data_IF_202703976083
#
_entry.id   IF_202703976083
#
_cell.length_a   1.000
_cell.length_b   1.000
_cell.length_c   1.000
_cell.angle_alpha   90.00
_cell.angle_beta   90.00
_cell.angle_gamma   90.00
#
_symmetry.space_group_name_H-M   'P 1'
#
loop_
_entity.id
_entity.type
_entity.pdbx_description
1 polymer ?
#
# COMPACT_ATOMS: atom_id res chain seq x y z
N UNK A 1 -11.64 14.83 8.06
CA UNK A 1 -11.49 14.26 9.43
C UNK A 1 -11.58 15.12 10.40
N UNK A 2 -12.03 16.49 10.64
CA UNK A 2 -12.57 16.71 11.68
C UNK A 2 -13.38 17.41 11.82
N UNK A 3 -14.48 17.73 10.47
CA UNK A 3 -16.01 17.30 10.49
C UNK A 3 -16.33 16.25 9.86
N UNK A 4 -15.23 14.82 10.17
CA UNK A 4 -16.71 13.63 9.66
C UNK A 4 -16.92 12.91 10.57
N UNK A 5 -18.53 12.90 10.19
CA UNK A 5 -19.09 12.08 11.28
C UNK A 5 -19.12 10.47 11.07
N UNK A 6 -18.78 9.92 12.08
CA UNK A 6 -19.11 8.37 12.32
C UNK A 6 -20.30 8.30 11.61
N UNK A 7 -19.72 7.12 10.71
CA UNK A 7 -20.86 6.13 10.13
C UNK A 7 -22.43 5.62 10.82
N UNK A 8 -21.80 4.93 11.91
CA UNK A 8 -22.65 4.24 12.88
C UNK A 8 -23.77 5.09 13.88
N UNK A 9 -23.18 6.42 13.79
CA UNK A 9 -24.46 6.99 15.19
C UNK A 9 -24.41 8.35 14.27
N UNK A 10 -24.05 8.83 13.26
CA UNK A 10 -23.07 10.57 13.01
C UNK A 10 -22.92 11.43 13.92
N UNK A 11 -22.06 11.20 14.92
CA UNK A 11 -21.51 11.53 15.88
C UNK A 11 -20.49 12.37 15.35
N UNK A 12 -20.07 13.62 15.66
CA UNK A 12 -18.28 14.01 15.29
C UNK A 12 -17.82 13.85 16.71
N UNK A 13 -16.32 14.29 16.72
CA UNK A 13 -15.61 14.11 17.78
C UNK A 13 -15.54 15.69 18.28
N UNK A 14 -15.49 15.48 19.50
CA UNK A 14 -15.50 16.95 20.60
C UNK A 14 -14.65 17.23 20.38
N UNK A 15 -14.20 18.44 20.78
CA UNK A 15 -13.33 19.73 20.54
C UNK A 15 -12.07 19.30 22.21
N UNK A 16 -12.49 18.09 23.19
CA UNK A 16 -11.52 17.62 23.98
C UNK A 16 -10.76 16.84 23.06
N UNK A 17 -11.65 15.49 22.52
CA UNK A 17 -10.96 14.44 22.01
C UNK A 17 -10.19 15.02 20.79
N UNK A 18 -10.49 16.01 19.63
CA UNK A 18 -9.69 16.19 18.92
C UNK A 18 -8.28 16.81 19.05
N UNK A 19 -8.18 17.73 20.37
CA UNK A 19 -7.02 18.13 20.72
C UNK A 19 -6.10 16.65 21.38
N UNK A 20 -6.76 15.33 22.27
CA UNK A 20 -5.91 14.36 22.33
C UNK A 20 -5.75 13.99 20.89
N UNK A 21 -5.92 13.51 20.05
CA UNK A 21 -5.96 13.15 18.66
C UNK A 21 -4.49 14.01 18.34
N UNK A 22 -4.25 15.29 18.22
CA UNK A 22 -3.41 15.88 17.93
C UNK A 22 -2.01 15.43 18.88
N UNK A 23 -2.11 15.50 19.75
CA UNK A 23 -1.46 15.23 20.77
C UNK A 23 -0.84 13.75 20.90
N UNK A 24 -1.50 12.83 20.64
CA UNK A 24 -1.17 11.67 20.14
C UNK A 24 -0.53 11.30 18.89
N UNK A 25 -0.90 12.07 17.76
CA UNK A 25 -0.21 11.77 16.50
C UNK A 25 1.23 12.43 16.34
N UNK A 26 1.53 13.53 17.36
CA UNK A 26 2.76 14.26 17.77
C UNK A 26 3.48 13.31 18.68
N UNK A 27 3.35 12.69 19.89
CA UNK A 27 3.80 12.07 20.46
C UNK A 27 4.51 10.86 19.77
N UNK A 28 3.02 9.94 18.82
CA UNK A 28 3.52 8.70 18.74
C UNK A 28 4.28 8.55 17.21
N UNK A 29 3.95 9.40 16.62
CA UNK A 29 4.72 9.36 15.10
C UNK A 29 6.00 9.99 15.27
N UNK A 30 6.13 10.87 16.02
CA UNK A 30 7.42 12.02 15.91
C UNK A 30 8.75 10.85 16.40
N UNK A 31 8.36 10.45 17.65
CA UNK A 31 9.65 9.63 18.29
C UNK A 31 9.85 8.29 17.98
N UNK A 32 9.07 7.47 17.21
CA UNK A 32 9.22 5.93 16.60
C UNK A 32 9.73 6.22 15.16
N UNK A 33 9.23 7.16 14.48
CA UNK A 33 9.74 7.05 13.30
C UNK A 33 11.24 7.58 13.11
N UNK A 34 11.04 8.95 13.86
CA UNK A 34 12.84 9.47 14.08
C UNK A 34 13.78 8.54 14.49
N UNK A 35 12.95 7.81 14.94
CA UNK A 35 13.91 6.56 15.89
C UNK A 35 14.35 5.06 14.82
N UNK A 36 13.67 4.96 13.99
CA UNK A 36 13.66 4.54 12.73
C UNK A 36 14.91 4.59 11.52
N UNK A 37 14.35 5.84 11.25
CA UNK A 37 15.60 6.43 10.49
C UNK A 37 17.05 6.27 11.54
N UNK A 38 16.63 7.05 12.50
CA UNK A 38 18.10 7.12 13.06
C UNK A 38 18.76 5.31 12.86
N UNK A 39 18.40 4.40 13.51
CA UNK A 39 19.01 3.06 12.84
C UNK A 39 19.41 2.65 11.43
N UNK A 40 18.26 3.08 10.71
CA UNK A 40 18.12 2.74 9.58
C UNK A 40 20.19 3.55 8.94
N UNK A 41 20.11 4.81 9.39
CA UNK A 41 21.34 5.53 8.95
C UNK A 41 22.29 5.07 9.78
N UNK A 42 22.73 4.58 10.82
CA UNK A 42 23.31 4.00 11.90
C UNK A 42 23.85 2.47 10.76
N UNK A 43 23.20 1.94 10.42
CA UNK A 43 23.50 0.30 9.60
C UNK A 43 23.87 0.44 8.62
N UNK A 44 23.05 1.64 7.41
CA UNK A 44 23.81 2.05 6.48
C UNK A 44 25.35 2.52 6.31
N UNK A 45 25.41 3.47 7.32
CA UNK A 45 27.05 4.06 7.53
C UNK A 45 27.76 2.89 7.58
N UNK A 46 27.39 1.14 8.52
CA UNK A 46 28.13 0.46 8.47
C UNK A 46 28.54 -0.48 7.46
N UNK A 47 27.53 -0.58 6.94
CA UNK A 47 27.31 -1.54 5.71
C UNK A 47 27.13 -0.34 4.08
N UNK A 48 28.45 -0.61 3.41
CA UNK A 48 29.36 0.66 2.77
C UNK A 48 27.94 -0.41 1.26
N UNK A 49 27.95 -1.38 0.95
CA UNK A 49 27.03 -2.55 0.10
C UNK A 49 26.08 -1.79 -0.13
N UNK A 50 25.08 -1.88 0.90
CA UNK A 50 23.56 -1.48 1.30
C UNK A 50 23.40 -0.17 0.88
N UNK A 51 24.75 0.89 1.59
CA UNK A 51 24.76 2.33 1.39
C UNK A 51 24.11 2.44 -0.21
N UNK A 52 25.47 1.76 -1.00
CA UNK A 52 25.85 1.99 -2.68
C UNK A 52 24.60 1.57 -3.23
N UNK A 53 23.52 0.45 -2.72
CA UNK A 53 22.42 0.16 -3.10
C UNK A 53 20.95 0.70 -3.30
N UNK A 54 21.11 1.74 -1.87
CA UNK A 54 19.90 2.65 -1.70
C UNK A 54 20.55 3.86 -3.00
N UNK A 55 21.62 4.35 -2.61
CA UNK A 55 22.19 5.18 -3.74
C UNK A 55 21.70 5.29 -4.72
N UNK A 56 22.30 3.67 -5.53
CA UNK A 56 21.92 3.31 -6.54
C UNK A 56 20.18 3.86 -7.11
N UNK A 57 19.51 2.92 -6.17
CA UNK A 57 17.99 3.19 -6.61
C UNK A 57 17.43 4.25 -6.68
N UNK A 58 18.16 5.35 -5.73
CA UNK A 58 17.74 6.88 -5.77
C UNK A 58 18.65 7.20 -6.95
N UNK A 59 19.11 7.00 -7.42
CA UNK A 59 20.22 7.40 -8.73
C UNK A 59 19.81 7.67 -9.95
N UNK A 60 19.03 6.01 -9.85
CA UNK A 60 17.98 5.53 -11.10
C UNK A 60 16.74 6.28 -11.35
N UNK A 61 15.90 6.11 -9.86
CA UNK A 61 14.38 6.69 -9.83
C UNK A 61 14.55 8.37 -10.04
N UNK A 62 15.72 9.36 -9.51
CA UNK A 62 15.74 10.92 -9.76
C UNK A 62 16.99 11.55 -10.61
N UNK A 63 18.22 10.40 -11.07
CA UNK A 63 18.98 10.89 -12.34
C UNK A 63 20.11 11.63 -10.83
N UNK A 64 20.61 12.63 -11.81
CA UNK A 64 21.55 13.42 -11.48
C UNK A 64 21.37 14.94 -10.83
N UNK A 65 19.74 14.78 -10.69
CA UNK A 65 19.24 16.41 -9.99
C UNK A 65 19.50 16.21 -8.15
N UNK A 66 20.65 17.15 -8.24
CA UNK A 66 21.08 17.32 -6.22
C UNK A 66 19.66 17.33 -5.20
N UNK A 67 18.34 18.50 -5.99
CA UNK A 67 17.18 18.16 -4.98
C UNK A 67 15.78 17.91 -5.54
N UNK A 68 15.99 16.85 -5.76
CA UNK A 68 14.75 16.44 -6.68
C UNK A 68 13.65 16.52 -5.40
N UNK A 69 12.61 16.98 -6.21
CA UNK A 69 10.73 17.13 -5.80
C UNK A 69 9.87 15.94 -5.90
N UNK A 70 9.94 15.03 -4.92
CA UNK A 70 9.46 12.96 -5.44
C UNK A 70 7.98 13.39 -5.45
N UNK A 71 7.54 12.60 -6.33
CA UNK A 71 6.29 12.57 -6.84
C UNK A 71 5.53 11.56 -5.41
N UNK A 72 4.33 11.27 -4.88
CA UNK A 72 3.79 10.56 -4.16
C UNK A 72 4.06 8.65 -4.74
N UNK A 73 4.01 8.40 -5.90
CA UNK A 73 4.23 7.49 -6.55
C UNK A 73 5.68 6.82 -6.80
N UNK A 74 6.52 7.90 -6.65
CA UNK A 74 8.25 7.38 -6.43
C UNK A 74 8.50 6.79 -5.29
N UNK A 75 7.92 7.02 -3.99
CA UNK A 75 8.42 6.16 -2.52
C UNK A 75 8.07 4.68 -2.93
N UNK A 76 6.62 4.25 -3.73
CA UNK A 76 6.61 2.93 -4.22
C UNK A 76 7.58 2.51 -4.87
N UNK A 77 8.01 2.61 -5.72
CA UNK A 77 9.80 2.77 -6.49
C UNK A 77 10.96 2.87 -5.73
N UNK A 78 11.06 2.81 -4.12
CA UNK A 78 12.19 2.85 -3.28
C UNK A 78 12.34 1.39 -2.75
N UNK A 79 12.05 0.88 -3.20
CA UNK A 79 11.81 -0.87 -2.73
C UNK A 79 13.43 -0.58 -2.20
N UNK A 80 14.08 -0.85 -2.26
CA UNK A 80 15.33 -1.00 -0.97
C UNK A 80 15.59 -0.45 0.05
N UNK A 81 15.33 0.94 -0.58
CA UNK A 81 15.02 1.91 1.11
C UNK A 81 13.90 1.49 1.93
N UNK A 82 12.79 0.84 1.41
CA UNK A 82 11.67 0.05 2.46
C UNK A 82 12.19 -0.99 2.28
N UNK A 83 13.19 -2.15 1.98
CA UNK A 83 13.83 -3.36 2.67
C UNK A 83 14.43 -2.72 3.78
N UNK A 84 15.65 -1.74 3.65
CA UNK A 84 16.11 -1.19 4.84
C UNK A 84 15.20 -0.69 6.10
N UNK A 85 14.26 -0.26 5.70
CA UNK A 85 13.49 0.13 6.58
C UNK A 85 12.68 -0.57 7.68
N UNK A 86 12.02 -2.30 7.09
CA UNK A 86 12.04 -2.96 7.41
C UNK A 86 12.66 -3.84 8.15
N UNK A 87 13.92 -4.26 7.79
CA UNK A 87 14.89 -4.36 8.39
C UNK A 87 15.86 -3.84 9.64
N UNK A 88 15.77 -2.67 9.83
CA UNK A 88 16.32 -1.82 11.08
C UNK A 88 14.74 -2.32 12.14
N UNK A 89 13.46 -2.39 11.29
CA UNK A 89 12.49 -2.43 12.79
C UNK A 89 12.39 -3.95 13.22
N UNK A 90 13.01 -4.49 12.02
CA UNK A 90 13.37 -5.95 12.63
C UNK A 90 14.34 -6.16 13.61
N UNK A 91 15.46 -5.62 13.92
CA UNK A 91 16.15 -5.50 14.75
C UNK A 91 16.19 -4.43 15.74
N UNK A 92 15.78 -3.24 15.53
CA UNK A 92 15.57 -2.66 16.66
C UNK A 92 14.14 -1.71 16.24
N UNK A 93 12.80 -2.93 16.52
CA UNK A 93 11.35 -2.44 16.44
C UNK A 93 11.54 -1.10 17.37
N UNK A 94 10.98 0.59 16.79
CA UNK A 94 10.97 1.67 17.88
C UNK A 94 9.65 1.94 18.91
N UNK A 95 8.84 0.94 18.73
CA UNK A 95 7.92 0.60 19.66
C UNK A 95 8.29 -1.06 19.94
N UNK A 96 8.83 -1.13 21.32
CA UNK A 96 9.59 -2.56 21.00
C UNK A 96 8.70 -3.53 22.11
N UNK A 97 7.54 -3.34 22.36
CA UNK A 97 6.39 -4.23 22.97
C UNK A 97 5.08 -3.83 22.84
N UNK A 98 3.84 -4.42 23.45
CA UNK A 98 2.51 -4.18 23.27
C UNK A 98 2.19 -5.33 24.18
N UNK A 99 1.27 -4.78 24.74
CA UNK A 99 0.46 -5.93 26.04
C UNK A 99 -1.19 -6.38 25.14
N UNK A 100 -1.72 -7.03 25.38
CA UNK A 100 -2.62 -8.50 25.42
C UNK A 100 -3.32 -8.63 26.50
N UNK A 101 -4.68 -8.66 26.46
CA UNK A 101 -5.42 -8.79 27.56
C UNK A 101 -6.36 -10.17 27.08
N UNK A 102 -6.37 -10.80 28.03
CA UNK A 102 -7.53 -12.17 28.39
C UNK A 102 -8.56 -11.57 28.10
N UNK A 103 -9.97 -12.15 27.24
CA UNK A 103 -11.13 -11.68 27.94
C UNK A 103 -12.11 -12.06 28.13
N UNK A 104 -11.55 -13.39 28.16
CA UNK A 104 -11.84 -14.52 29.24
C UNK A 104 -10.88 -15.85 29.62
N UNK A 105 -11.27 -16.71 30.56
CA UNK A 105 -10.20 -17.79 30.70
C UNK A 105 -10.09 -18.22 29.73
N UNK A 106 -9.16 -18.54 29.56
CA UNK A 106 -8.09 -18.96 27.86
C UNK A 106 -6.59 -19.93 28.68
N UNK A 107 -6.46 -20.61 27.61
CA UNK A 107 -5.41 -21.41 27.74
C UNK A 107 -4.39 -20.82 26.34
N UNK A 108 -3.07 -20.42 26.68
CA UNK A 108 -2.01 -19.64 26.36
C UNK A 108 -1.37 -20.86 25.51
N UNK A 109 -1.31 -21.44 23.90
CA UNK A 109 -0.37 -22.31 23.01
C UNK A 109 -1.33 -23.60 23.48
N UNK A 110 -2.55 -23.42 24.34
CA UNK A 110 -3.25 -24.76 24.66
C UNK A 110 -2.73 -25.21 26.00
N UNK A 111 -1.53 -24.61 26.81
CA UNK A 111 -0.74 -25.23 27.78
C UNK A 111 -0.82 -24.39 29.06
N UNK A 112 -0.99 -23.06 28.85
CA UNK A 112 -0.30 -21.80 30.13
C UNK A 112 -2.05 -21.25 30.82
N UNK A 113 -3.15 -21.28 31.75
CA UNK A 113 -4.44 -20.59 31.71
C UNK A 113 -3.84 -19.14 32.06
N UNK A 114 -4.22 -18.84 31.46
CA UNK A 114 -4.67 -17.19 31.20
C UNK A 114 -6.08 -16.92 31.72
N UNK A 115 -6.26 -16.29 33.02
CA UNK A 115 -7.42 -15.79 33.52
C UNK A 115 -7.81 -14.35 32.89
N UNK A 116 -9.71 -14.26 32.99
CA UNK A 116 -9.98 -13.40 32.53
C UNK A 116 -9.25 -11.72 33.19
N UNK A 117 -9.03 -11.45 31.98
CA UNK A 117 -8.37 -9.43 32.78
C UNK A 117 -6.64 -9.63 33.19
N UNK A 118 -6.06 -11.13 32.55
CA UNK A 118 -4.70 -10.91 32.71
C UNK A 118 -3.90 -10.52 31.63
N UNK A 119 -2.98 -9.59 31.52
CA UNK A 119 -2.49 -8.74 30.86
C UNK A 119 -1.45 -9.84 30.46
N UNK A 120 -0.79 -9.81 29.03
CA UNK A 120 0.26 -10.53 28.45
C UNK A 120 1.50 -9.84 27.46
N UNK A 121 2.80 -9.75 27.49
CA UNK A 121 3.50 -8.61 27.14
C UNK A 121 3.94 -9.52 26.28
N UNK A 122 4.08 -8.87 24.76
CA UNK A 122 4.45 -9.42 23.84
C UNK A 122 6.09 -8.36 23.26
N UNK A 123 7.57 -9.21 23.66
CA UNK A 123 8.54 -8.62 23.58
C UNK A 123 8.99 -8.62 22.12
N UNK A 124 8.90 -7.27 21.11
CA UNK A 124 8.58 -7.70 20.01
C UNK A 124 10.50 -7.63 19.11
N UNK A 125 11.60 -7.20 20.03
CA UNK A 125 12.61 -7.39 19.34
C UNK A 125 12.91 -8.74 19.96
N UNK A 126 11.96 -9.89 20.47
CA UNK A 126 12.62 -11.16 20.66
C UNK A 126 11.58 -11.90 19.52
N UNK A 127 10.56 -11.58 19.16
CA UNK A 127 9.89 -12.15 18.39
C UNK A 127 10.73 -11.80 16.92
N UNK A 128 10.74 -10.93 16.51
CA UNK A 128 12.12 -10.32 15.82
C UNK A 128 13.40 -11.16 15.79
N UNK A 129 13.73 -11.94 16.15
CA UNK A 129 14.91 -12.90 16.05
C UNK A 129 14.57 -14.11 16.91
N UNK A 130 13.41 -14.62 17.08
CA UNK A 130 13.14 -16.01 16.62
C UNK A 130 13.83 -16.83 15.37
N UNK A 131 14.61 -17.97 15.71
CA UNK A 131 14.87 -18.57 15.00
C UNK A 131 14.07 -19.41 14.03
N UNK A 132 12.72 -19.52 14.22
CA UNK A 132 11.72 -19.83 12.85
C UNK A 132 12.09 -18.41 11.89
N UNK A 133 12.62 -17.40 11.73
CA UNK A 133 13.37 -16.86 10.90
C UNK A 133 14.26 -17.36 10.34
N UNK A 134 15.04 -18.08 10.59
CA UNK A 134 15.88 -18.80 9.49
C UNK A 134 17.55 -18.36 10.52
N UNK A 135 18.46 -18.61 10.14
CA UNK A 135 19.85 -18.28 10.45
C UNK A 135 20.34 -17.02 10.57
N UNK A 136 21.26 -16.46 11.63
CA UNK A 136 21.82 -15.37 11.92
C UNK A 136 20.12 -13.97 12.51
N UNK A 137 19.59 -14.24 12.95
CA UNK A 137 18.93 -13.06 13.52
C UNK A 137 19.67 -12.24 13.71
N UNK A 138 20.86 -11.68 14.14
CA UNK A 138 21.22 -10.29 14.70
C UNK A 138 22.25 -9.31 13.74
N UNK A 139 22.13 -10.15 12.22
CA UNK A 139 23.00 -9.52 11.13
C UNK A 139 21.99 -8.86 10.73
N UNK A 140 22.37 -7.51 10.04
CA UNK A 140 21.59 -6.34 9.22
C UNK A 140 21.45 -7.38 7.83
N UNK A 141 20.80 -7.32 7.12
CA UNK A 141 20.17 -7.88 5.58
C UNK A 141 19.10 -8.24 5.30
N UNK A 142 18.88 -6.79 4.49
CA UNK A 142 17.43 -5.98 3.93
C UNK A 142 16.98 -7.32 2.88
N UNK A 143 17.84 -8.01 2.48
CA UNK A 143 17.40 -8.97 1.67
C UNK A 143 16.08 -10.33 1.94
N UNK A 144 16.29 -10.48 3.71
CA UNK A 144 14.87 -10.75 3.89
C UNK A 144 13.70 -10.07 3.98
N UNK A 145 13.47 -8.89 3.60
CA UNK A 145 12.59 -8.22 3.08
C UNK A 145 11.77 -7.84 1.19
N UNK A 146 12.23 -9.03 0.95
CA UNK A 146 12.82 -9.19 -0.71
C UNK A 146 10.63 -9.54 -0.96
N UNK A 147 10.28 -9.16 -1.89
CA UNK A 147 8.97 -9.53 -2.00
C UNK A 147 8.74 -11.20 -2.08
N UNK A 148 9.82 -12.02 -2.42
CA UNK A 148 9.64 -13.25 -2.10
C UNK A 148 9.61 -13.83 -0.56
N UNK A 149 10.74 -13.48 0.09
CA UNK A 149 11.16 -13.51 1.58
C UNK A 149 9.86 -13.29 2.20
N UNK A 150 9.34 -12.00 1.76
CA UNK A 150 7.75 -11.42 2.69
C UNK A 150 6.95 -12.46 2.38
N UNK A 151 6.74 -13.05 1.12
CA UNK A 151 5.55 -13.70 0.69
C UNK A 151 5.48 -15.03 1.41
N UNK A 152 6.53 -15.79 1.89
CA UNK A 152 7.23 -16.74 2.24
C UNK A 152 7.26 -16.87 3.95
N UNK A 153 7.07 -15.31 4.51
CA UNK A 153 7.28 -15.04 5.92
C UNK A 153 5.94 -15.97 6.70
N UNK A 154 6.14 -16.70 7.90
CA UNK A 154 4.84 -17.23 8.80
C UNK A 154 4.20 -15.79 9.30
N UNK A 155 3.13 -16.26 9.11
CA UNK A 155 2.01 -15.28 9.65
C UNK A 155 2.71 -14.87 10.89
N UNK A 156 2.36 -13.26 11.48
CA UNK A 156 2.80 -12.62 12.83
C UNK A 156 3.91 -12.96 13.18
N UNK A 157 5.26 -13.39 12.32
CA UNK A 157 6.29 -13.55 12.67
C UNK A 157 7.26 -11.92 12.27
N UNK A 158 6.71 -10.95 12.28
CA UNK A 158 6.91 -9.81 11.59
C UNK A 158 5.64 -8.83 12.55
N UNK A 159 6.08 -7.78 13.37
CA UNK A 159 5.16 -6.84 14.09
C UNK A 159 5.18 -5.94 14.44
N UNK A 160 6.50 -5.12 14.27
CA UNK A 160 6.94 -3.56 14.56
C UNK A 160 5.25 -2.62 15.02
N UNK A 161 4.51 -2.98 14.34
CA UNK A 161 3.09 -1.81 14.12
C UNK A 161 2.31 -2.77 15.24
N UNK A 162 2.43 -3.25 15.94
CA UNK A 162 1.35 -3.87 16.89
C UNK A 162 0.68 -5.57 15.95
N UNK A 163 -0.78 -5.61 16.40
CA UNK A 163 -1.67 -6.35 15.55
C UNK A 163 -3.05 -6.19 15.98
N UNK A 164 -3.57 -6.39 14.76
CA UNK A 164 -5.10 -6.70 15.06
C UNK A 164 -5.62 -4.87 15.30
N UNK A 165 -7.31 -5.27 15.36
CA UNK A 165 -8.17 -3.54 15.24
C UNK A 165 -6.85 -2.33 15.71
N UNK A 166 -6.37 -2.44 17.13
CA UNK A 166 -5.34 -1.77 17.57
C UNK A 166 -3.88 -1.89 17.49
N UNK A 167 -3.87 -1.94 15.80
CA UNK A 167 -2.37 -1.85 15.19
C UNK A 167 -2.28 -0.24 15.03
N UNK A 168 -0.73 -0.02 14.40
CA UNK A 168 -0.28 1.40 14.47
C UNK A 168 -1.17 1.92 13.08
N UNK A 169 -2.40 3.10 13.46
CA UNK A 169 -2.90 3.61 12.76
C UNK A 169 -1.84 4.19 12.03
N UNK A 170 -1.16 5.05 12.08
CA UNK A 170 0.01 6.07 11.49
C UNK A 170 0.87 4.73 10.38
N UNK A 171 0.77 3.58 10.69
CA UNK A 171 1.96 2.39 9.46
C UNK A 171 2.16 3.01 8.16
N UNK A 172 1.24 3.38 7.40
CA UNK A 172 1.38 3.69 6.07
C UNK A 172 2.33 5.10 6.26
N UNK A 173 1.90 5.88 6.93
CA UNK A 173 2.15 7.11 6.79
C UNK A 173 3.87 7.63 7.11
N UNK A 174 4.49 7.05 8.13
CA UNK A 174 5.49 6.68 9.25
C UNK A 174 6.34 5.68 8.02
N UNK A 175 5.93 4.49 7.46
CA UNK A 175 6.68 3.67 6.48
C UNK A 175 6.57 4.68 4.94
N UNK A 176 5.89 5.14 4.91
CA UNK A 176 6.03 6.35 3.35
C UNK A 176 6.87 7.01 3.73
N UNK A 177 6.85 8.34 4.79
CA UNK A 177 7.88 9.30 5.21
C UNK A 177 9.39 8.62 5.26
N UNK A 178 9.56 7.35 6.24
CA UNK A 178 10.82 7.23 5.80
C UNK A 178 11.68 6.62 5.30
N UNK A 179 10.62 5.92 4.49
CA UNK A 179 11.22 5.07 2.89
C UNK A 179 11.54 6.11 1.93
N UNK A 180 10.69 7.72 2.09
CA UNK A 180 11.21 8.97 1.61
C UNK A 180 12.57 9.55 1.75
N UNK A 181 12.66 9.32 2.97
CA UNK A 181 13.92 10.17 3.73
C UNK A 181 15.00 9.65 3.54
N UNK A 182 15.20 8.28 3.49
CA UNK A 182 16.05 6.88 3.87
C UNK A 182 16.60 7.38 2.50
N UNK A 183 15.34 7.48 1.36
CA UNK A 183 15.95 7.30 -0.45
C UNK A 183 16.64 9.19 -0.63
N UNK A 184 15.97 10.08 -0.12
CA UNK A 184 16.56 11.36 -0.09
C UNK A 184 18.05 11.55 0.32
N UNK A 185 17.94 11.22 1.93
CA UNK A 185 19.34 11.08 2.44
C UNK A 185 20.32 10.69 1.31
N UNK A 186 20.67 8.72 1.15
CA UNK A 186 21.42 8.93 -0.19
C UNK A 186 21.53 9.27 -1.18
N UNK A 187 20.41 9.64 -1.67
CA UNK A 187 20.91 10.69 -3.08
C UNK A 187 21.75 11.87 -3.04
N UNK A 188 20.98 12.78 -2.18
CA UNK A 188 21.63 13.94 -1.68
C UNK A 188 23.02 13.94 -1.00
N UNK A 189 23.41 12.94 -0.65
CA UNK A 189 24.35 13.27 1.14
C UNK A 189 25.09 12.16 0.57
N UNK A 190 26.81 12.29 0.84
CA UNK A 190 27.92 11.38 1.21
C UNK A 190 27.98 10.96 2.70
N UNK A 191 27.31 9.44 2.51
CA UNK A 191 26.98 9.18 4.39
C UNK A 191 28.48 8.47 4.61
N UNK A 192 29.33 8.95 5.52
CA UNK A 192 30.63 8.78 5.91
C UNK A 192 30.55 8.00 7.55
N UNK A 193 31.12 7.16 8.33
CA UNK A 193 31.43 6.91 9.72
C UNK A 193 32.06 7.49 9.93
N UNK A 194 32.74 8.82 10.38
CA UNK A 194 33.38 9.37 10.74
C UNK A 194 33.63 9.61 12.31
N UNK A 195 33.01 9.74 12.96
CA UNK A 195 33.29 8.91 14.52
C UNK A 195 33.48 7.31 14.69
N UNK A 196 33.18 6.34 14.04
CA UNK A 196 33.15 5.01 14.02
C UNK A 196 32.27 4.65 15.39
N UNK A 197 31.22 4.98 15.17
CA UNK A 197 30.20 4.90 16.26
C UNK A 197 30.02 3.46 16.55
N UNK A 198 29.85 3.24 18.00
CA UNK A 198 29.29 1.80 17.96
C UNK A 198 28.04 2.38 18.79
N UNK A 199 26.89 1.55 18.08
CA UNK A 199 25.51 1.29 18.35
C UNK A 199 25.23 1.15 19.90
N UNK A 200 25.17 2.36 20.54
CA UNK A 200 24.19 2.64 21.81
C UNK A 200 22.99 2.60 22.06
N UNK A 201 21.56 1.57 22.12
CA UNK A 201 20.33 1.61 22.36
C UNK A 201 19.92 2.56 23.46
N UNK A 202 19.27 4.21 23.29
CA UNK A 202 18.58 4.52 24.58
C UNK A 202 17.24 4.04 24.56
N UNK A 203 16.66 3.43 25.80
CA UNK A 203 15.39 3.08 25.74
C UNK A 203 14.26 4.37 27.02
N UNK A 204 13.71 4.42 26.16
CA UNK A 204 12.53 5.89 26.79
C UNK A 204 11.39 4.75 26.83
N UNK A 205 9.67 5.30 26.28
CA UNK A 205 9.18 4.66 25.74
C UNK A 205 9.45 3.92 24.11
N UNK A 206 10.54 4.46 23.31
CA UNK A 206 10.44 4.04 22.39
C UNK A 206 12.10 3.33 22.00
N UNK A 207 12.73 3.10 21.48
CA UNK A 207 14.20 2.82 20.91
C UNK A 207 14.71 3.80 20.38
N UNK A 208 15.74 3.71 20.32
CA UNK A 208 17.34 4.89 19.69
C UNK A 208 18.29 4.67 19.52
N UNK A 209 19.26 5.37 18.50
CA UNK A 209 20.42 5.12 18.46
C UNK A 209 20.80 6.62 20.18
N UNK A 210 21.50 6.27 20.50
CA UNK A 210 21.99 6.94 21.67
C UNK A 210 23.61 8.08 20.95
N UNK A 211 23.55 9.51 21.08
CA UNK A 211 24.15 10.70 20.58
C UNK A 211 25.08 10.13 19.09
N UNK A 212 24.52 9.30 18.31
CA UNK A 212 25.00 9.22 17.02
C UNK A 212 25.14 10.77 16.43
N UNK A 213 26.42 11.31 15.43
CA UNK A 213 26.54 12.60 15.24
C UNK A 213 27.37 12.16 13.36
N UNK A 214 26.64 13.27 12.76
CA UNK A 214 27.18 12.92 11.55
C UNK A 214 27.25 13.87 10.65
N UNK A 215 28.33 14.58 9.99
CA UNK A 215 28.66 15.91 9.17
C UNK A 215 28.31 15.17 7.30
N UNK A 216 27.04 15.61 7.01
CA UNK A 216 26.58 15.52 5.93
C UNK A 216 27.55 16.16 4.75
N UNK A 217 27.93 15.78 3.41
CA UNK A 217 28.56 16.48 2.33
C UNK A 217 27.76 16.16 1.39
N UNK A 218 27.23 17.84 0.49
CA UNK A 218 26.37 17.07 -0.31
C UNK A 218 27.34 16.56 -1.71
N UNK A 219 26.60 14.73 -2.16
CA UNK A 219 27.22 14.12 -3.44
C UNK A 219 27.30 15.04 -5.11
N UNK A 220 28.04 14.96 -5.44
CA UNK A 220 28.45 15.50 -6.74
C UNK A 220 28.11 14.29 -7.87
N UNK A 221 28.12 14.92 -8.95
CA UNK A 221 27.40 14.37 -10.03
C UNK A 221 28.36 12.95 -10.57
N UNK A 222 29.79 13.27 -10.02
CA UNK A 222 31.26 12.69 -10.04
C UNK A 222 30.58 11.36 -8.82
N UNK A 223 30.27 11.47 -7.54
CA UNK A 223 29.78 10.96 -6.59
C UNK A 223 28.72 9.60 -7.56
N UNK A 224 27.63 10.15 -8.28
CA UNK A 224 26.73 9.89 -8.77
C UNK A 224 27.20 8.37 -9.96
N UNK A 225 28.04 8.91 -10.52
CA UNK A 225 28.55 8.25 -11.52
C UNK A 225 29.46 7.40 -11.08
N UNK A 226 30.31 7.29 -9.76
CA UNK A 226 31.31 6.42 -9.65
C UNK A 226 30.47 5.10 -8.89
N UNK A 227 29.30 5.80 -8.52
CA UNK A 227 28.48 4.76 -7.94
C UNK A 227 27.65 3.72 -8.64
N UNK A 228 27.44 4.29 -10.17
CA UNK A 228 26.86 3.67 -11.13
C UNK A 228 28.06 2.43 -11.65
N UNK A 229 29.05 3.09 -11.75
CA UNK A 229 30.23 2.39 -12.57
C UNK A 229 30.24 1.29 -11.63
N UNK A 230 30.86 1.76 -10.08
CA UNK A 230 31.09 0.81 -9.04
C UNK A 230 30.36 -0.64 -8.82
N UNK A 231 29.34 -1.04 -9.03
CA UNK A 231 28.10 -1.96 -9.38
C UNK A 231 28.02 -2.59 -10.53
N UNK A 232 28.99 -2.45 -11.16
CA UNK A 232 29.36 -3.38 -12.19
C UNK A 232 28.79 -4.30 -13.25
N UNK A 233 27.63 -3.85 -13.05
CA UNK A 233 26.48 -5.07 -13.31
C UNK A 233 25.72 -4.28 -14.75
N UNK A 234 25.86 -5.02 -15.70
CA UNK A 234 25.20 -3.98 -17.25
C UNK A 234 24.01 -3.33 -16.83
N UNK A 235 23.79 -2.28 -17.15
CA UNK A 235 22.01 -1.80 -17.48
C UNK A 235 21.13 -3.03 -18.05
N UNK A 236 20.91 -3.32 -17.05
CA UNK A 236 20.02 -4.44 -17.62
C UNK A 236 18.83 -3.20 -18.24
N UNK A 237 18.07 -3.37 -19.35
CA UNK A 237 17.50 -2.34 -19.82
C UNK A 237 16.29 -1.73 -18.92
N UNK A 238 16.26 -0.30 -18.60
CA UNK A 238 15.57 0.10 -17.91
C UNK A 238 14.36 -0.36 -18.08
N UNK A 239 13.26 -1.00 -17.10
CA UNK A 239 12.28 -2.18 -17.65
C UNK A 239 11.76 -1.08 -18.41
N UNK A 240 11.72 -1.47 -20.05
CA UNK A 240 11.03 -0.76 -21.48
C UNK A 240 9.59 -1.06 -20.32
N UNK A 241 8.92 -0.11 -20.36
CA UNK A 241 7.72 -0.02 -20.42
C UNK A 241 7.17 -0.87 -20.84
N UNK A 242 6.41 -2.21 -20.52
CA UNK A 242 6.23 -3.54 -21.17
C UNK A 242 4.90 -2.41 -22.07
N UNK A 243 5.18 -2.83 -23.49
CA UNK A 243 4.37 -2.01 -24.26
C UNK A 243 3.43 -3.18 -24.31
N UNK A 244 2.37 -2.83 -23.33
CA UNK A 244 1.00 -3.88 -23.84
C UNK A 244 0.96 -3.71 -25.55
N UNK A 245 1.02 -4.32 -26.18
CA UNK A 245 1.01 -5.03 -27.59
C UNK A 245 -0.29 -3.92 -28.18
N UNK A 246 -0.34 -2.97 -28.90
CA UNK A 246 -1.43 -2.00 -29.44
C UNK A 246 -2.69 -2.99 -29.14
N UNK A 247 -4.10 -2.78 -28.27
CA UNK A 247 -4.96 -4.09 -28.71
C UNK A 247 -5.01 -4.45 -30.07
N UNK A 248 -4.96 -5.55 -29.89
CA UNK A 248 -5.20 -6.37 -31.41
C UNK A 248 -6.30 -5.40 -32.47
N UNK A 249 -5.72 -5.51 -33.51
CA UNK A 249 -6.32 -5.24 -34.78
C UNK A 249 -7.43 -6.30 -34.92
N UNK A 250 -8.48 -6.63 -34.45
CA UNK A 250 -9.62 -7.09 -34.20
C UNK A 250 -10.48 -6.94 -33.46
N UNK A 251 -10.24 -5.79 -32.16
CA UNK A 251 -11.26 -5.82 -31.01
C UNK A 251 -12.56 -4.78 -31.85
N UNK A 252 -13.63 -5.02 -31.77
CA UNK A 252 -14.71 -3.50 -31.85
C UNK A 252 -14.06 -2.00 -31.30
N UNK A 253 -14.26 -1.24 -31.89
CA UNK A 253 -13.81 0.05 -31.54
C UNK A 253 -14.77 0.41 -30.38
N UNK A 254 -15.75 0.08 -30.09
CA UNK A 254 -17.06 0.24 -29.35
C UNK A 254 -18.19 -0.50 -28.70
N UNK A 255 -18.75 -0.71 -27.45
CA UNK A 255 -19.29 -1.68 -27.07
C UNK A 255 -21.09 -1.46 -28.00
N UNK A 256 -21.70 -2.86 -27.67
CA UNK A 256 -22.96 -2.44 -28.94
C UNK A 256 -23.90 -1.37 -27.63
N UNK A 257 -24.71 -0.65 -29.18
CA UNK A 257 -25.94 0.50 -27.74
C UNK A 257 -26.71 -0.52 -26.82
N UNK A 258 -26.52 0.33 -25.58
CA UNK A 258 -27.64 -0.34 -24.97
C UNK A 258 -27.11 -1.53 -23.90
N UNK A 259 -25.65 -1.63 -23.94
CA UNK A 259 -24.68 -2.47 -23.14
C UNK A 259 -24.28 -1.44 -21.84
N UNK A 260 -25.36 -1.93 -21.02
CA UNK A 260 -24.57 -1.78 -19.22
C UNK A 260 -23.50 -2.13 -18.35
N UNK A 261 -22.82 -1.17 -18.04
CA UNK A 261 -21.66 -2.27 -16.55
C UNK A 261 -22.25 -1.26 -15.60
N UNK A 262 -22.20 -2.12 -14.54
CA UNK A 262 -22.29 -1.72 -12.99
C UNK A 262 -20.52 -2.26 -12.52
N UNK A 263 -20.74 -0.95 -12.00
CA UNK A 263 -19.04 -0.61 -11.04
C UNK A 263 -19.33 -0.71 -9.65
N UNK A 264 -19.33 -1.43 -9.01
CA UNK A 264 -19.41 -2.05 -7.22
C UNK A 264 -17.90 -1.25 -6.41
N UNK A 265 -18.18 -0.51 -5.12
CA UNK A 265 -16.85 -0.53 -4.95
C UNK A 265 -17.34 -0.98 -3.11
N UNK A 266 -16.47 -1.57 -2.14
CA UNK A 266 -15.97 -1.57 -0.88
C UNK A 266 -15.08 -0.88 -0.68
N UNK A 267 -15.45 0.70 -0.19
CA UNK A 267 -14.57 1.73 0.30
C UNK A 267 -15.13 2.73 1.44
N UNK A 268 -14.08 2.29 2.53
CA UNK A 268 -14.22 2.87 4.04
C UNK A 268 -13.58 4.82 3.52
N UNK A 269 -12.41 4.99 2.62
CA UNK A 269 -11.99 6.13 2.43
C UNK A 269 -12.06 6.78 1.15
N UNK A 270 -12.46 6.14 0.07
CA UNK A 270 -12.95 6.87 -0.68
C UNK A 270 -12.14 5.75 -1.92
N UNK A 271 -10.68 5.85 -1.68
CA UNK A 271 -9.95 4.87 -2.78
C UNK A 271 -10.54 3.61 -3.94
N UNK A 272 -11.11 2.99 -3.37
CA UNK A 272 -12.33 2.25 -4.28
C UNK A 272 -12.91 2.58 -4.89
N UNK A 273 -13.52 3.87 -4.38
CA UNK A 273 -14.75 4.69 -5.15
C UNK A 273 -14.45 5.49 -6.00
N UNK A 274 -13.22 5.81 -5.95
CA UNK A 274 -12.43 7.21 -6.79
C UNK A 274 -12.06 5.51 -8.07
N UNK A 275 -11.45 4.59 -7.88
CA UNK A 275 -11.33 3.87 -9.09
C UNK A 275 -12.41 2.89 -9.60
N UNK A 276 -13.51 2.65 -8.57
CA UNK A 276 -14.57 2.63 -9.41
C UNK A 276 -15.22 3.35 -10.35
N UNK A 277 -15.43 4.54 -9.90
CA UNK A 277 -15.92 5.83 -10.88
C UNK A 277 -14.52 6.46 -12.02
N UNK A 278 -13.09 6.66 -12.01
CA UNK A 278 -12.58 6.15 -13.10
C UNK A 278 -12.72 4.79 -14.13
N UNK A 279 -13.14 3.55 -13.43
CA UNK A 279 -13.31 2.75 -14.68
C UNK A 279 -14.62 2.61 -15.37
N UNK A 280 -15.42 3.36 -14.26
CA UNK A 280 -17.02 3.55 -14.86
C UNK A 280 -16.53 5.07 -16.46
N UNK A 281 -15.82 6.08 -16.20
CA UNK A 281 -15.49 6.69 -17.50
C UNK A 281 -14.95 5.91 -18.65
N UNK A 282 -13.57 5.13 -18.24
CA UNK A 282 -13.29 4.03 -19.54
C UNK A 282 -14.09 3.39 -19.80
N UNK A 283 -14.92 2.53 -19.20
CA UNK A 283 -16.51 2.26 -19.70
C UNK A 283 -17.38 2.53 -20.63
N UNK A 284 -17.51 3.88 -19.57
CA UNK A 284 -18.64 4.98 -20.87
C UNK A 284 -18.05 5.42 -22.00
N UNK A 285 -16.28 5.47 -22.24
CA UNK A 285 -15.63 5.89 -23.61
C UNK A 285 -15.62 4.53 -24.53
N UNK A 286 -15.84 3.83 -23.64
CA UNK A 286 -16.76 2.33 -24.77
C UNK A 286 -17.83 1.96 -25.53
N UNK A 287 -18.96 3.21 -24.83
CA UNK A 287 -20.19 3.32 -25.49
C UNK A 287 -21.01 2.46 -24.34
N UNK A 288 -20.52 2.08 -23.13
CA UNK A 288 -21.28 1.42 -22.28
C UNK A 288 -22.10 2.30 -21.00
N UNK A 289 -23.55 2.27 -21.13
CA UNK A 289 -24.15 2.76 -20.00
C UNK A 289 -23.60 2.47 -18.62
N UNK A 290 -23.01 3.60 -17.84
CA UNK A 290 -22.20 2.92 -16.38
C UNK A 290 -23.01 3.27 -15.18
N UNK A 291 -22.85 2.43 -14.05
CA UNK A 291 -23.60 2.96 -13.25
C UNK A 291 -22.54 2.59 -11.99
N UNK A 292 -22.59 3.26 -11.13
CA UNK A 292 -21.13 3.55 -9.94
C UNK A 292 -22.04 3.39 -8.35
N UNK A 293 -21.74 2.18 -7.70
CA UNK A 293 -22.38 2.24 -6.53
C UNK A 293 -21.66 1.57 -5.32
N UNK A 294 -22.14 1.39 -4.34
CA UNK A 294 -21.57 0.79 -2.81
C UNK A 294 -21.87 -0.64 -3.02
N UNK A 295 -21.37 -1.47 -2.74
CA UNK A 295 -21.29 -3.43 -2.95
C UNK A 295 -22.87 -3.40 -2.11
N UNK A 296 -23.13 -2.87 -0.83
CA UNK A 296 -24.16 -3.49 0.06
C UNK A 296 -25.56 -2.63 -0.71
N UNK A 297 -25.57 -1.88 -1.90
CA UNK A 297 -26.48 -1.66 -2.72
C UNK A 297 -26.81 -3.02 -2.92
N UNK A 298 -26.38 -3.73 -3.36
CA UNK A 298 -26.40 -5.21 -4.10
C UNK A 298 -26.53 -6.24 -3.66
N UNK A 299 -27.09 -6.02 -1.98
CA UNK A 299 -26.18 -7.26 -1.34
C UNK A 299 -27.55 -8.57 -1.14
N UNK A 300 -28.35 -8.43 -2.02
CA UNK A 300 -29.94 -9.44 -2.53
C UNK A 300 -29.45 -10.23 -3.99
N UNK A 301 -29.17 -9.51 -4.65
CA UNK A 301 -28.79 -10.01 -5.72
C UNK A 301 -27.99 -9.10 -6.84
N UNK A 302 -26.80 -9.90 -7.73
CA UNK A 302 -26.23 -9.25 -9.26
C UNK A 302 -26.97 -9.20 -10.25
N UNK A 303 -26.96 -8.00 -10.72
CA UNK A 303 -27.68 -8.12 -12.64
C UNK A 303 -27.02 -9.39 -13.40
N UNK A 304 -27.47 -9.90 -14.17
CA UNK A 304 -27.51 -10.78 -15.09
C UNK A 304 -27.68 -9.92 -16.74
N UNK A 305 -27.84 -8.95 -16.63
CA UNK A 305 -28.20 -8.66 -18.09
C UNK A 305 -27.00 -7.38 -18.59
N UNK A 306 -25.90 -7.28 -17.10
CA UNK A 306 -24.76 -6.74 -18.01
C UNK A 306 -23.67 -7.02 -16.78
N UNK A 307 -22.36 -6.79 -17.50
CA UNK A 307 -21.29 -6.96 -16.47
C UNK A 307 -21.01 -6.04 -15.53
N UNK A 308 -20.51 -6.77 -14.29
CA UNK A 308 -20.21 -6.64 -12.50
C UNK A 308 -18.82 -6.39 -12.40
N UNK A 309 -18.29 -5.23 -12.14
CA UNK A 309 -16.98 -4.55 -12.28
C UNK A 309 -17.02 -4.28 -10.75
N UNK A 310 -15.99 -5.64 -9.93
CA UNK A 310 -16.17 -4.78 -8.29
C UNK A 310 -14.79 -4.72 -7.58
N UNK A 311 -14.57 -3.51 -7.11
CA UNK A 311 -13.36 -2.64 -6.76
C UNK A 311 -13.38 -2.34 -5.21
N UNK A 312 -12.99 -3.89 -4.88
CA UNK A 312 -13.21 -4.01 -2.82
C UNK A 312 -11.81 -4.27 -2.19
N UNK A 313 -11.68 -3.45 -1.30
CA UNK A 313 -10.53 -3.43 0.04
C UNK A 313 -10.76 -4.37 0.75
N UNK A 314 -10.26 -5.10 1.67
CA UNK A 314 -10.08 -5.21 3.17
C UNK A 314 -9.52 -4.55 3.88
N UNK A 315 -10.34 -4.37 5.37
CA UNK A 315 -9.95 -3.48 6.41
C UNK A 315 -9.69 -4.81 7.24
N UNK A 316 -8.50 -4.33 7.94
CA UNK A 316 -8.23 -5.72 9.20
C UNK A 316 -8.81 -7.02 8.65
N UNK A 317 -8.44 -7.40 7.35
CA UNK A 317 -9.30 -8.47 7.32
C UNK A 317 -10.95 -8.79 7.22
N UNK A 318 -11.56 -7.93 7.79
CA UNK A 318 -13.15 -7.80 7.08
C UNK A 318 -13.19 -6.77 6.09
N UNK A 319 -15.21 -6.96 5.87
CA UNK A 319 -15.21 -6.15 4.39
C UNK A 319 -15.14 -4.66 5.21
N UNK A 320 -15.29 -3.24 4.40
CA UNK A 320 -15.20 -2.37 4.18
C UNK A 320 -16.77 -2.03 4.64
N UNK A 321 -17.21 -1.16 5.18
CA UNK A 321 -18.21 -0.40 6.01
C UNK A 321 -19.68 -0.83 4.98
N UNK A 322 -19.63 -0.16 4.05
CA UNK A 322 -20.22 -0.28 2.86
C UNK A 322 -20.45 -1.65 1.68
N UNK A 323 -19.56 -2.96 2.04
CA UNK A 323 -19.74 -3.74 1.50
C UNK A 323 -20.05 -5.17 2.73
N UNK A 324 -20.58 -4.52 4.17
CA UNK A 324 -20.39 -6.14 4.60
C UNK A 324 -21.57 -6.41 4.82
N UNK A 325 -22.58 -6.05 4.68
CA UNK A 325 -24.29 -6.50 3.87
C UNK A 325 -23.87 -7.77 2.75
N UNK A 326 -23.24 -6.87 1.23
CA UNK A 326 -22.92 -7.57 0.66
C UNK A 326 -22.02 -9.07 1.11
N UNK A 327 -21.05 -9.23 1.48
CA UNK A 327 -20.33 -10.17 2.11
C UNK A 327 -21.11 -11.24 2.74
N UNK A 328 -22.20 -10.76 3.94
CA UNK A 328 -23.18 -11.60 4.31
C UNK A 328 -23.64 -12.72 3.56
N UNK A 329 -24.23 -11.64 2.52
CA UNK A 329 -25.33 -12.50 1.18
C UNK A 329 -24.58 -13.36 0.87
N UNK A 330 -23.27 -13.06 -0.07
CA UNK A 330 -22.81 -13.84 -1.02
C UNK A 330 -22.37 -15.59 0.14
N UNK A 331 -21.82 -15.01 1.39
CA UNK A 331 -21.47 -16.43 2.44
C UNK A 331 -23.21 -17.21 2.10
N UNK A 332 -23.79 -16.61 2.44
CA UNK A 332 -25.26 -17.35 2.91
C UNK A 332 -26.04 -18.05 1.71
N UNK A 333 -25.79 -17.10 0.16
CA UNK A 333 -26.58 -17.08 -0.11
C UNK A 333 -26.71 -19.08 -1.21
N UNK A 334 -27.58 -18.98 -2.05
CA UNK A 334 -28.26 -20.83 -2.15
C UNK A 334 -26.82 -20.45 -3.08
N UNK A 335 -26.96 -22.19 -3.97
CA UNK A 335 -25.67 -22.48 -5.25
C UNK A 335 -27.14 -21.45 -6.19
N UNK A 336 -26.17 -21.61 -7.30
CA UNK A 336 -26.54 -20.90 -8.51
C UNK A 336 -27.16 -19.53 -8.44
N UNK A 337 -27.08 -18.65 -7.02
CA UNK A 337 -27.69 -17.23 -6.60
C UNK A 337 -26.91 -16.24 -7.99
N UNK A 338 -25.82 -16.26 -7.90
CA UNK A 338 -24.88 -15.50 -9.38
C UNK A 338 -24.92 -16.24 -10.19
N UNK A 339 -25.72 -17.25 -10.92
CA UNK A 339 -25.79 -18.21 -12.01
C UNK A 339 -26.31 -17.10 -13.22
N UNK A 340 -25.28 -16.75 -14.35
CA UNK A 340 -25.56 -15.77 -15.46
C UNK A 340 -25.00 -14.86 -14.88
N UNK A 341 -24.33 -14.13 -13.99
CA UNK A 341 -23.93 -12.89 -13.55
C UNK A 341 -22.28 -13.13 -14.78
N UNK A 342 -21.96 -12.05 -14.90
CA UNK A 342 -20.63 -12.06 -15.63
C UNK A 342 -19.92 -10.77 -14.78
N UNK A 343 -18.94 -11.53 -14.33
CA UNK A 343 -18.04 -9.95 -13.13
C UNK A 343 -16.23 -9.95 -13.46
N UNK A 344 -16.00 -9.29 -13.10
CA UNK A 344 -14.14 -9.10 -12.96
C UNK A 344 -13.87 -7.94 -11.36
N UNK A 345 -12.88 -8.59 -10.63
CA UNK A 345 -12.43 -8.36 -9.38
C UNK A 345 -11.31 -7.27 -9.36
N UNK A 346 -11.14 -5.99 -9.35
CA UNK A 346 -9.90 -5.78 -8.77
C UNK A 346 -9.79 -5.61 -6.97
N UNK A 347 -8.93 -6.48 -6.58
CA UNK A 347 -8.69 -6.27 -5.25
C UNK A 347 -7.10 -5.24 -4.73
N UNK A 348 -7.77 -4.29 -3.70
CA UNK A 348 -6.68 -2.96 -3.44
C UNK A 348 -6.64 -3.44 -1.98
N UNK A 349 -5.26 -4.14 -1.51
CA UNK A 349 -4.75 -4.09 -0.67
C UNK A 349 -3.66 -3.60 -0.18
N UNK A 350 -3.17 -3.79 0.99
CA UNK A 350 -1.59 -3.21 1.04
C UNK A 350 -1.07 -4.57 1.95
N UNK A 351 0.17 -5.07 1.44
CA UNK A 351 0.71 -6.06 1.35
C UNK A 351 1.70 -6.08 2.77
N UNK A 352 1.64 -4.64 3.42
CA UNK A 352 1.68 -4.61 5.01
C UNK A 352 0.81 -4.88 5.63
N UNK A 353 0.07 -5.12 5.71
CA UNK A 353 -0.90 -6.50 6.30
C UNK A 353 -1.46 -7.84 6.10
N UNK A 354 0.11 -8.46 5.60
CA UNK A 354 0.31 -9.48 4.93
C UNK A 354 -0.64 -11.00 5.72
N UNK A 355 -1.13 -10.68 6.80
CA UNK A 355 -2.36 -11.83 7.77
C UNK A 355 -3.57 -11.77 7.06
N UNK A 356 -4.49 -10.34 6.19
CA UNK A 356 -5.04 -9.88 5.75
C UNK A 356 -5.07 -9.24 4.31
N UNK A 357 -3.86 -9.28 3.77
CA UNK A 357 -3.71 -9.02 2.29
C UNK A 357 -4.78 -9.73 1.38
N UNK A 358 -5.56 -8.71 0.71
CA UNK A 358 -6.60 -9.27 -0.29
C UNK A 358 -7.80 -10.07 0.12
N UNK A 359 -7.80 -10.36 1.17
CA UNK A 359 -8.47 -11.30 2.18
C UNK A 359 -10.29 -11.33 1.57
N UNK A 360 -10.64 -10.16 1.36
CA UNK A 360 -12.02 -9.83 1.17
C UNK A 360 -12.22 -9.62 -0.14
N UNK A 361 -11.51 -9.34 -1.10
CA UNK A 361 -11.59 -9.29 -2.74
C UNK A 361 -11.38 -10.83 -3.22
N UNK A 362 -10.68 -11.45 -2.31
CA UNK A 362 -10.54 -13.03 -2.56
C UNK A 362 -11.56 -13.71 -2.24
N UNK A 363 -12.09 -13.62 -0.87
CA UNK A 363 -13.32 -13.96 -0.79
C UNK A 363 -14.48 -13.53 -1.83
N UNK A 364 -14.96 -12.83 -1.99
CA UNK A 364 -16.19 -12.16 -2.97
C UNK A 364 -15.83 -12.78 -4.48
N UNK A 365 -14.69 -12.97 -4.85
CA UNK A 365 -13.96 -13.38 -6.20
C UNK A 365 -14.72 -15.01 -6.23
N UNK A 366 -14.18 -15.65 -5.12
CA UNK A 366 -14.24 -16.76 -4.91
C UNK A 366 -15.71 -17.69 -4.87
N UNK A 367 -16.37 -16.61 -3.98
CA UNK A 367 -18.08 -17.04 -3.58
C UNK A 367 -18.92 -16.80 -4.44
N UNK A 368 -18.57 -15.72 -5.58
CA UNK A 368 -19.41 -15.58 -6.73
C UNK A 368 -19.14 -16.35 -7.78
N UNK A 369 -17.63 -16.96 -8.07
CA UNK A 369 -17.26 -18.34 -8.81
C UNK A 369 -18.26 -19.27 -8.38
N UNK A 370 -18.49 -19.95 -6.89
CA UNK A 370 -18.86 -20.85 -6.38
C UNK A 370 -20.78 -20.75 -6.33
N UNK A 371 -21.25 -19.69 -6.56
CA UNK A 371 -22.45 -19.71 -6.84
C UNK A 371 -22.87 -19.26 -8.07
N UNK A 372 -22.13 -19.63 -9.44
CA UNK A 372 -22.42 -20.00 -10.94
C UNK A 372 -21.95 -18.47 -11.59
N UNK A 373 -21.08 -17.39 -10.76
CA UNK A 373 -20.39 -16.37 -11.59
C UNK A 373 -19.64 -16.76 -12.86
N UNK A 374 -19.25 -16.18 -13.98
CA UNK A 374 -18.57 -16.40 -15.03
C UNK A 374 -17.37 -15.16 -14.58
N UNK A 375 -16.42 -15.32 -14.44
CA UNK A 375 -15.13 -14.02 -14.77
C UNK A 375 -14.78 -14.16 -15.95
N UNK A 376 -14.71 -12.25 -16.03
CA UNK A 376 -14.29 -11.80 -17.36
C UNK A 376 -13.42 -11.79 -17.98
N UNK A 377 -12.66 -11.73 -16.56
CA UNK A 377 -10.92 -12.09 -16.37
C UNK A 377 -10.85 -12.31 -15.20
N UNK A 378 -9.27 -13.27 -14.80
CA UNK A 378 -8.65 -13.31 -13.40
C UNK A 378 -8.23 -12.00 -12.32
N UNK A 379 -8.69 -11.94 -11.11
CA UNK A 379 -9.09 -11.07 -9.78
C UNK A 379 -7.17 -10.57 -10.41
N UNK A 380 -7.67 -9.12 -10.10
CA UNK A 380 -6.59 -8.41 -10.22
C UNK A 380 -6.25 -8.22 -8.62
N UNK A 381 -4.34 -8.18 -8.58
CA UNK A 381 -4.12 -7.68 -6.88
C UNK A 381 -3.62 -6.09 -7.25
N UNK A 382 -4.22 -5.30 -6.56
CA UNK A 382 -3.72 -3.92 -7.00
C UNK A 382 -2.65 -3.97 -5.04
N UNK A 383 -1.46 -3.38 -4.90
CA UNK A 383 -0.80 -2.58 -4.13
C UNK A 383 -1.01 -1.73 -3.52
N UNK A 384 -1.38 -0.53 -2.82
CA UNK A 384 -1.06 0.32 -1.91
C UNK A 384 0.29 1.13 -1.67
N UNK A 385 0.74 0.07 -1.13
CA UNK A 385 2.69 -0.10 -1.06
C UNK A 385 3.50 0.22 -2.31
N UNK A 386 3.30 -0.48 -2.84
CA UNK A 386 3.93 -0.74 -4.43
C UNK A 386 3.38 0.27 -5.59
N UNK A 387 3.92 0.12 -6.54
CA UNK A 387 2.79 0.46 -8.14
C UNK A 387 1.39 0.43 -8.19
N UNK A 388 0.58 0.51 -7.27
CA UNK A 388 -0.95 1.14 -6.88
C UNK A 388 -1.63 1.23 -8.06
N UNK A 389 -1.65 2.68 -9.05
CA UNK A 389 -1.69 3.11 -10.02
C UNK A 389 -1.42 2.53 -11.48
N UNK A 390 -0.44 1.86 -11.79
CA UNK A 390 -0.09 0.83 -12.41
C UNK A 390 -0.65 -0.30 -12.59
N UNK A 391 -1.16 -0.89 -11.56
CA UNK A 391 -1.40 -2.21 -11.70
C UNK A 391 -2.93 -1.89 -11.96
N UNK A 392 -3.67 -0.64 -11.43
CA UNK A 392 -5.44 -0.38 -11.75
C UNK A 392 -4.95 0.16 -13.36
N UNK A 393 -4.28 1.09 -14.13
CA UNK A 393 -4.25 0.92 -15.56
C UNK A 393 -4.37 -0.52 -16.37
N UNK A 394 -3.30 -1.30 -15.78
CA UNK A 394 -3.31 -3.07 -16.31
C UNK A 394 -4.87 -3.23 -16.18
N UNK A 395 -5.42 -3.08 -14.79
CA UNK A 395 -6.73 -3.73 -14.91
C UNK A 395 -7.46 -3.61 -16.08
N UNK A 396 -7.45 -1.88 -16.01
CA UNK A 396 -8.44 -1.45 -17.06
C UNK A 396 -8.11 -1.81 -18.34
N UNK A 397 -7.23 -1.57 -18.35
CA UNK A 397 -6.70 -2.18 -20.04
C UNK A 397 -7.39 -3.70 -20.19
N UNK A 398 -7.34 -4.59 -19.45
CA UNK A 398 -7.69 -5.89 -19.52
C UNK A 398 -9.25 -5.88 -19.44
N UNK A 399 -9.92 -5.23 -18.68
CA UNK A 399 -11.06 -5.17 -18.59
C UNK A 399 -11.92 -4.24 -19.96
N UNK A 400 -10.94 -3.46 -20.31
CA UNK A 400 -11.38 -2.66 -22.16
C UNK A 400 -11.35 -4.21 -22.89
N UNK A 401 -10.42 -4.86 -23.18
CA UNK A 401 -10.63 -5.89 -23.68
C UNK A 401 -11.40 -6.85 -23.33
N UNK A 402 -11.64 -7.07 -22.15
CA UNK A 402 -13.02 -8.62 -22.15
C UNK A 402 -14.14 -7.35 -22.72
N UNK A 403 -14.54 -6.24 -22.46
CA UNK A 403 -15.80 -5.69 -22.52
C UNK A 403 -16.15 -5.42 -24.25
N UNK A 404 -15.16 -5.23 -25.25
CA UNK A 404 -15.30 -5.26 -26.66
C UNK A 404 -14.98 -7.15 -26.66
N UNK A 405 -14.74 -7.70 -26.55
CA UNK A 405 -14.46 -9.04 -26.88
C UNK A 405 -15.91 -10.08 -26.75
N UNK A 406 -16.61 -9.57 -25.55
CA UNK A 406 -18.06 -10.17 -25.27
C UNK A 406 -19.42 -9.00 -25.66
N UNK A 407 -18.89 -8.05 -25.54
CA UNK A 407 -19.92 -6.94 -25.95
C UNK A 407 -20.09 -6.07 -26.92
N UNK A 408 -18.96 -5.79 -27.72
CA UNK A 408 -18.38 -5.02 -28.75
C UNK A 408 -19.45 -4.97 -29.85
N UNK A 409 -19.29 -4.54 -30.50
CA UNK A 409 -20.31 -4.00 -31.95
C UNK A 409 -19.36 -4.35 -32.75
N UNK A 410 -19.80 -6.16 -33.57
CA UNK A 410 -18.96 -6.19 -34.72
C UNK A 410 -18.73 -5.10 -35.99
N UNK A 411 -20.06 -4.59 -35.84
CA UNK A 411 -19.82 -3.48 -36.96
C UNK A 411 -18.39 -2.33 -36.72
N UNK A 412 -18.70 -2.29 -35.95
CA UNK A 412 -17.71 -1.06 -35.25
C UNK A 412 -15.69 -1.12 -35.58
N UNK A 413 -15.62 -0.75 -36.84
CA UNK A 413 -13.76 -1.04 -36.98
C UNK A 413 -13.13 0.46 -36.00
N UNK A 414 -12.30 -0.19 -36.09
CA UNK A 414 -11.02 1.40 -35.01
C UNK A 414 -10.76 2.74 -35.80
N UNK A 415 -11.55 2.38 -37.26
CA UNK A 415 -12.06 4.02 -37.70
C UNK A 415 -13.33 4.76 -37.12
N UNK A 416 -13.97 4.41 -36.36
CA UNK A 416 -15.08 5.27 -35.63
C UNK A 416 -14.85 5.39 -34.34
N UNK A 417 -13.54 5.02 -33.51
CA UNK A 417 -13.06 4.60 -32.43
C UNK A 417 -13.23 7.23 -31.93
N UNK A 418 -13.61 7.70 -30.90
CA UNK A 418 -13.42 8.71 -30.49
C UNK A 418 -11.94 8.95 -30.27
N UNK A 419 -11.40 10.10 -30.52
CA UNK A 419 -9.55 10.54 -30.18
C UNK A 419 -9.70 9.94 -28.54
N UNK A 420 -8.25 9.24 -27.84
CA UNK A 420 -8.33 9.62 -26.94
C UNK A 420 -8.06 10.52 -26.07
N UNK A 421 -8.66 11.02 -25.22
CA UNK A 421 -7.91 11.84 -24.53
C UNK A 421 -7.34 11.41 -23.45
N UNK A 422 -6.01 11.71 -23.85
CA UNK A 422 -4.34 11.98 -22.89
C UNK A 422 -5.00 12.62 -22.02
N UNK A 423 -5.25 12.15 -20.53
CA UNK A 423 -5.24 12.69 -19.43
C UNK A 423 -3.59 13.01 -19.07
N UNK A 424 -3.37 14.39 -19.81
CA UNK A 424 -2.07 14.84 -19.18
C UNK A 424 -2.36 15.29 -17.86
N UNK A 425 -2.09 14.78 -16.23
CA UNK A 425 -2.71 15.05 -15.13
C UNK A 425 -3.02 16.97 -14.68
N UNK A 426 -3.91 17.62 -15.36
CA UNK A 426 -4.26 19.02 -15.45
C UNK A 426 -3.43 19.27 -13.84
N UNK A 427 -2.45 20.28 -14.42
CA UNK A 427 -1.61 21.38 -12.70
C UNK A 427 -3.12 21.76 -12.63
N UNK A 428 -4.18 21.09 -11.61
CA UNK A 428 -5.38 21.93 -10.85
C UNK A 428 -5.48 21.94 -9.54
N UNK A 429 -4.15 21.87 -8.47
CA UNK A 429 -4.37 22.43 -7.06
C UNK A 429 -3.21 23.44 -7.22
N UNK A 430 -3.58 24.65 -6.84
CA UNK A 430 -3.45 25.74 -7.00
C UNK A 430 -1.93 25.88 -5.86
N UNK A 431 -0.59 25.95 -6.03
CA UNK A 431 0.21 26.64 -5.28
C UNK A 431 -0.49 28.24 -5.64
N UNK A 432 -1.09 28.78 -4.78
CA UNK A 432 -0.52 30.19 -4.50
C UNK A 432 -1.29 30.30 -3.50
N UNK A 433 -0.39 30.82 -2.22
CA UNK A 433 -0.90 31.51 -1.29
C UNK A 433 -0.15 31.36 0.07
N UNK A 434 1.48 30.86 -0.12
CA UNK A 434 2.26 30.89 1.62
C UNK A 434 2.98 32.38 0.95
N UNK A 435 2.53 33.19 1.50
CA UNK A 435 3.90 34.22 1.22
C UNK A 435 3.55 35.08 2.58
N UNK A 436 4.13 35.06 3.82
CA UNK A 436 4.95 36.25 4.75
C UNK A 436 4.00 35.46 5.80
N UNK A 437 4.56 35.21 6.77
CA UNK A 437 4.40 35.27 8.73
C UNK A 437 5.00 36.21 8.26
N UNK A 438 4.54 37.86 9.16
CA UNK A 438 5.10 38.50 9.86
C UNK A 438 6.06 38.39 11.04
N UNK A 439 7.65 38.87 10.92
CA UNK A 439 7.86 38.52 12.31
C UNK A 439 7.61 39.84 12.94
N UNK A 440 6.68 39.68 14.35
CA UNK A 440 6.48 40.60 15.36
C UNK A 440 7.36 40.04 16.86
N UNK A 441 8.02 40.55 17.02
CA UNK A 441 8.62 41.02 18.48
C UNK A 441 8.04 41.45 19.59
N UNK A 442 7.94 41.20 20.42
CA UNK A 442 7.67 41.39 22.26
C UNK A 442 6.13 40.70 22.11
#
# INVERSE_FOLDING_TARGET
>A
MLSTRHPSDNTTLDLANIRNQVITFLIAGHETTSGALSFALSYLLKDPTALRLAQREADELWGDDPDPAPSFEDVGRLCFARQVLQEVLRLWPTGPVFTRQAREDTLLGGRYPLPAGQRISVLIPMLHRDPIRGDNPDLFDPARFTPEAERARPRHAYKPFGAGDRACIGRQFALHEATLLIGLIAHRYRLADQSNYRLRVKKTLTLKPDGPTHTPTARTSADRAANRSALGLPLGPAAQPQTVPPPGTGLPSRARQGTGTLLVHGSNHGTCREFSEQLAEEAAALGCGTEVAALDTYADALPTDRPVVIVAASHNGKPTDDAARFLRWIEEAPPDAAQGVSYAVLGVGDRNWATTYQRVPTLIDDRIAELGGTRLLPRVEADASGELSVTVREFADQLRVALLSGYGDATATVADAPPRTSVTPSPRCAADRWTRWPSGTA
#
